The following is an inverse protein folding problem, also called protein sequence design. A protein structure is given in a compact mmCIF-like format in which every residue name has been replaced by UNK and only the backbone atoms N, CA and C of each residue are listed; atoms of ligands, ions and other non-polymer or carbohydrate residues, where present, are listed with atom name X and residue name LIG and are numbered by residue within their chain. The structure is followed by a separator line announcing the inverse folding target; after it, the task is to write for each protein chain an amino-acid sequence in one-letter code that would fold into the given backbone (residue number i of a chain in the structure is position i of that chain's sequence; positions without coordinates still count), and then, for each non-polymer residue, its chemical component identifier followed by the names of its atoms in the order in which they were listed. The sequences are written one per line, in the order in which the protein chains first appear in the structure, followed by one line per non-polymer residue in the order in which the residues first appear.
data_IF_342675950520
#
_entry.id   IF_342675950520
#
_cell.length_a   1.000
_cell.length_b   1.000
_cell.length_c   1.000
_cell.angle_alpha   90.00
_cell.angle_beta   90.00
_cell.angle_gamma   90.00
#
_symmetry.space_group_name_H-M   'P 1'
#
loop_
_entity.id
_entity.type
_entity.pdbx_description
1 polymer ?
#
# COMPACT_ATOMS: atom_id res chain seq x y z
N UNK A 1 -1.78 -10.76 -10.01
CA UNK A 1 -1.29 -11.79 -9.11
C UNK A 1 -1.00 -13.23 -9.51
N UNK A 2 0.52 -12.14 -9.96
CA UNK A 2 2.11 -12.82 -9.91
C UNK A 2 2.77 -13.64 -9.37
N UNK A 3 2.81 -14.42 -9.12
CA UNK A 3 2.99 -15.58 -7.55
C UNK A 3 3.04 -14.43 -6.32
N UNK A 4 2.23 -13.60 -6.25
CA UNK A 4 2.04 -13.26 -4.88
C UNK A 4 1.06 -14.38 -3.78
N UNK A 5 1.81 -13.87 -2.33
CA UNK A 5 1.34 -14.06 -1.21
C UNK A 5 -0.38 -13.68 -0.89
N UNK A 6 -1.48 -14.35 -1.39
CA UNK A 6 -2.95 -13.75 -1.24
C UNK A 6 -3.27 -14.49 0.13
N UNK A 7 -4.06 -13.25 1.23
CA UNK A 7 -4.61 -13.66 2.69
C UNK A 7 -5.39 -12.89 2.29
N UNK A 8 -6.44 -13.60 2.42
CA UNK A 8 -7.84 -13.55 2.37
C UNK A 8 -8.87 -12.91 3.66
N UNK A 9 -8.87 -11.68 4.16
CA UNK A 9 -9.54 -11.47 5.36
C UNK A 9 -11.20 -10.94 5.35
N UNK A 10 -11.80 -11.08 6.59
CA UNK A 10 -12.92 -10.59 6.48
C UNK A 10 -13.15 -8.73 6.07
N UNK A 11 -13.71 -8.81 5.63
CA UNK A 11 -14.21 -7.09 5.28
C UNK A 11 -14.48 -5.91 6.97
N UNK A 12 -12.96 -5.31 6.75
CA UNK A 12 -12.85 -4.76 7.59
C UNK A 12 -12.64 -2.99 7.09
N UNK A 13 -13.54 -2.20 8.06
CA UNK A 13 -12.93 -0.73 7.75
C UNK A 13 -11.41 -0.45 7.95
N UNK A 14 -11.14 0.56 6.82
CA UNK A 14 -9.98 0.80 6.71
C UNK A 14 -8.99 1.39 7.52
N UNK A 15 -9.68 2.35 8.50
CA UNK A 15 -8.92 3.27 9.11
C UNK A 15 -9.05 2.65 10.91
N UNK A 16 -9.52 1.50 11.08
CA UNK A 16 -10.37 1.22 12.40
C UNK A 16 -9.76 -0.52 12.37
N UNK A 17 -9.36 -1.13 11.49
CA UNK A 17 -8.88 -2.62 11.42
C UNK A 17 -8.11 -2.93 10.22
N UNK A 18 -8.31 -2.86 8.93
CA UNK A 18 -7.27 -2.94 8.02
C UNK A 18 -6.32 -2.76 7.87
N UNK A 19 -5.84 -1.29 8.25
CA UNK A 19 -4.54 -0.68 8.73
C UNK A 19 -3.49 -1.20 9.69
N UNK A 20 -4.32 -1.59 10.58
CA UNK A 20 -3.37 -1.95 12.22
C UNK A 20 -3.23 -3.47 11.34
N UNK A 21 -3.78 -4.37 10.72
CA UNK A 21 -3.75 -5.66 10.85
C UNK A 21 -2.52 -5.62 9.73
N UNK A 22 -2.19 -4.89 8.45
CA UNK A 22 -1.02 -4.59 7.38
C UNK A 22 -0.14 -4.21 7.99
N UNK A 23 0.16 -3.49 8.91
CA UNK A 23 0.96 -3.08 10.25
C UNK A 23 1.94 -3.87 10.64
N UNK A 24 0.73 -5.30 11.85
CA UNK A 24 1.64 -6.38 12.01
C UNK A 24 1.84 -6.82 11.57
N UNK A 25 1.29 -7.16 10.09
CA UNK A 25 1.79 -8.21 8.72
C UNK A 25 3.33 -8.00 8.59
N UNK A 26 3.52 -6.32 8.37
CA UNK A 26 4.90 -5.90 7.93
C UNK A 26 5.60 -5.78 9.13
N UNK A 27 5.46 -6.39 10.41
CA UNK A 27 6.24 -6.41 11.62
C UNK A 27 6.92 -7.85 11.67
N UNK A 28 6.07 -8.72 11.59
CA UNK A 28 6.19 -10.22 11.55
C UNK A 28 7.05 -10.24 10.68
N UNK A 29 6.87 -10.16 9.19
CA UNK A 29 7.53 -10.14 7.96
C UNK A 29 9.08 -9.79 8.43
N UNK A 30 9.00 -8.48 9.14
CA UNK A 30 10.48 -7.40 9.86
C UNK A 30 11.51 -8.84 10.16
N UNK A 31 10.51 -9.36 11.46
CA UNK A 31 11.16 -10.07 12.79
C UNK A 31 11.50 -11.67 11.64
N UNK A 32 11.02 -12.15 10.56
CA UNK A 32 11.43 -13.20 9.79
C UNK A 32 12.81 -12.61 9.16
N UNK A 33 13.36 -11.31 9.15
CA UNK A 33 14.65 -10.79 8.23
C UNK A 33 14.03 -10.41 7.26
N UNK A 34 13.18 -10.31 6.65
CA UNK A 34 12.73 -9.28 5.51
C UNK A 34 12.25 -8.14 5.57
N UNK A 35 12.79 -7.03 4.79
CA UNK A 35 12.40 -6.02 4.14
C UNK A 35 10.98 -5.47 3.89
N UNK A 36 10.00 -5.47 4.69
CA UNK A 36 8.98 -5.29 4.10
C UNK A 36 8.55 -3.82 4.45
N UNK A 37 7.81 -3.40 3.00
CA UNK A 37 7.13 -2.38 2.60
C UNK A 37 5.82 -2.21 2.82
N UNK A 38 4.76 -1.26 3.14
CA UNK A 38 3.78 -0.82 3.25
C UNK A 38 3.13 -0.09 2.30
N UNK A 39 2.30 -0.20 1.23
CA UNK A 39 1.87 0.72 0.54
C UNK A 39 0.13 0.61 1.38
N UNK A 40 0.05 1.93 1.26
CA UNK A 40 -1.33 2.26 1.73
C UNK A 40 -2.02 1.89 0.25
N UNK A 41 -3.70 1.38 1.08
CA UNK A 41 -4.25 1.61 0.23
C UNK A 41 -5.26 2.11 -0.86
N UNK A 42 -4.86 1.45 -2.27
CA UNK A 42 -5.23 3.03 -3.64
C UNK A 42 -3.52 3.33 -3.85
N UNK A 43 -2.51 3.31 -2.98
CA UNK A 43 -1.16 3.91 -3.19
C UNK A 43 -1.77 5.22 -2.92
N UNK A 44 -2.84 5.62 -1.79
CA UNK A 44 -3.31 6.89 -1.88
C UNK A 44 -2.47 7.79 -0.70
N UNK A 45 -0.90 7.64 -0.80
CA UNK A 45 -0.01 8.41 0.27
C UNK A 45 0.84 9.79 -0.32
N UNK A 46 0.76 10.35 0.58
CA UNK A 46 2.04 12.24 0.15
C UNK A 46 3.36 11.62 -0.56
N UNK A 47 3.66 10.31 -1.22
CA UNK A 47 4.56 10.26 -2.34
C UNK A 47 3.89 10.29 -3.65
N UNK A 48 2.27 8.96 -3.27
CA UNK A 48 1.71 8.92 -4.77
C UNK A 48 1.07 9.78 -4.90
N UNK A 49 0.84 10.75 -4.37
CA UNK A 49 0.38 11.98 -5.11
C UNK A 49 0.75 12.96 -5.84
N UNK A 50 2.62 12.27 -5.93
CA UNK A 50 3.38 13.04 -6.93
C UNK A 50 2.98 12.89 -8.46
N UNK A 51 2.49 10.92 -8.79
CA UNK A 51 2.53 10.18 -9.30
C UNK A 51 1.23 11.32 -10.52
N UNK A 52 0.20 11.54 -9.64
CA UNK A 52 -0.71 12.54 -10.36
C UNK A 52 -0.24 13.86 -10.50
N UNK A 53 0.30 14.47 -9.79
CA UNK A 53 0.71 15.69 -10.52
C UNK A 53 1.67 15.65 -11.49
N UNK A 54 2.50 14.57 -12.04
CA UNK A 54 3.20 14.36 -13.04
C UNK A 54 2.64 13.83 -14.43
N UNK A 55 1.22 13.12 -14.17
CA UNK A 55 0.41 12.98 -15.03
C UNK A 55 -0.83 14.00 -15.59
N UNK A 56 -0.83 15.11 -14.62
CA UNK A 56 -1.07 16.43 -14.93
C UNK A 56 -0.06 17.41 -15.56
N UNK A 57 1.08 17.56 -15.31
CA UNK A 57 2.34 18.05 -16.16
C UNK A 57 1.95 17.66 -17.36
N UNK A 58 2.03 16.21 -17.69
CA UNK A 58 1.78 15.62 -18.71
C UNK A 58 0.79 15.90 -19.48
N UNK A 59 -0.32 16.64 -19.35
CA UNK A 59 -1.32 16.50 -19.91
C UNK A 59 -1.59 17.94 -20.29
N UNK A 60 -0.78 18.79 -19.53
CA UNK A 60 -0.29 20.39 -19.89
C UNK A 60 0.70 20.35 -21.06
N UNK A 61 1.40 19.48 -21.45
CA UNK A 61 2.37 19.35 -22.10
C UNK A 61 1.90 18.45 -23.67
N UNK A 62 0.95 18.13 -23.49
CA UNK A 62 0.56 17.58 -24.83
C UNK A 62 -0.06 18.40 -25.75
#
# INVERSE_FOLDING_TARGET
MVGSHVIVVPQLQYKSGLKQMMEKMSEKLRQQGSSAYLIEVGGSSYTGMFGYLTAFQEMMNQ
#
